data_IF_696759200134
#
_entry.id   IF_696759200134
#
_cell.length_a   1.000
_cell.length_b   1.000
_cell.length_c   1.000
_cell.angle_alpha   90.00
_cell.angle_beta   90.00
_cell.angle_gamma   90.00
#
_symmetry.space_group_name_H-M   'P 1'
#
loop_
_entity.id
_entity.type
_entity.pdbx_description
1 polymer ?
#
# COMPACT_ATOMS: atom_id res chain seq x y z
N UNK A 1 33.72 65.32 21.93
CA UNK A 1 32.76 64.61 22.73
C UNK A 1 31.57 64.73 22.40
N UNK A 2 30.54 63.62 22.20
CA UNK A 2 29.42 64.12 21.95
C UNK A 2 28.42 63.54 22.45
N UNK A 3 27.42 63.68 22.95
CA UNK A 3 25.84 63.06 22.60
C UNK A 3 25.96 60.99 22.82
N UNK A 4 25.19 60.90 24.29
CA UNK A 4 24.24 60.12 24.02
C UNK A 4 22.87 60.34 24.40
N UNK A 5 22.45 59.33 23.59
CA UNK A 5 20.84 59.43 23.32
C UNK A 5 20.58 58.40 24.17
N UNK A 6 19.11 58.39 24.77
CA UNK A 6 18.63 57.33 25.40
C UNK A 6 17.81 56.38 24.53
N UNK A 7 17.76 54.84 24.32
CA UNK A 7 17.39 54.55 23.46
C UNK A 7 16.13 54.43 23.92
N UNK A 8 14.85 53.58 23.82
CA UNK A 8 13.27 53.51 23.78
C UNK A 8 12.94 52.28 24.66
N UNK A 9 12.07 52.23 25.41
CA UNK A 9 11.83 50.64 26.16
C UNK A 9 11.11 49.67 24.89
N UNK A 10 11.55 48.67 24.99
CA UNK A 10 11.28 47.30 24.25
C UNK A 10 9.64 47.17 25.42
N UNK A 11 8.81 47.32 24.83
CA UNK A 11 7.03 46.62 24.78
C UNK A 11 6.68 45.46 24.78
N UNK A 12 6.82 44.89 26.02
CA UNK A 12 6.48 43.19 26.62
C UNK A 12 5.02 43.05 25.91
N UNK A 13 5.05 42.87 24.23
CA UNK A 13 4.09 42.64 24.19
C UNK A 13 3.41 40.97 23.97
N UNK A 14 2.68 40.98 24.59
CA UNK A 14 1.37 39.57 24.51
C UNK A 14 1.68 38.34 23.73
N UNK A 15 2.51 37.53 25.09
CA UNK A 15 2.26 35.76 24.68
C UNK A 15 0.54 35.67 25.19
N UNK A 16 -0.32 35.83 24.84
CA UNK A 16 -1.57 35.29 25.40
C UNK A 16 -2.87 35.11 24.24
N UNK A 17 -2.29 35.28 22.59
CA UNK A 17 -3.36 35.11 21.53
C UNK A 17 -3.51 33.56 20.95
N UNK A 18 -2.40 32.73 21.53
CA UNK A 18 -2.82 31.09 21.06
C UNK A 18 -3.54 30.05 21.29
N UNK A 19 -3.77 30.04 23.04
CA UNK A 19 -4.10 28.83 23.57
C UNK A 19 -5.82 28.83 23.74
N UNK A 20 -6.54 30.49 22.89
CA UNK A 20 -8.10 30.71 23.04
C UNK A 20 -8.33 30.26 21.89
N UNK A 21 -7.92 29.81 20.79
CA UNK A 21 -8.63 28.77 19.64
C UNK A 21 -8.65 27.49 19.93
N UNK A 22 -7.24 27.20 20.39
CA UNK A 22 -7.57 25.50 20.50
C UNK A 22 -8.63 25.10 21.91
N UNK A 23 -8.76 26.26 22.52
CA UNK A 23 -9.62 25.39 23.90
C UNK A 23 -11.45 25.88 23.34
N UNK A 24 -11.35 27.02 21.97
CA UNK A 24 -12.54 26.95 21.77
C UNK A 24 -13.15 26.31 20.60
N UNK A 25 -12.00 25.45 19.86
CA UNK A 25 -12.51 24.04 18.93
C UNK A 25 -12.57 22.87 19.70
N UNK A 26 -12.18 22.60 21.25
CA UNK A 26 -12.18 21.44 22.40
C UNK A 26 -13.55 22.08 22.81
N UNK A 27 -13.99 23.19 22.79
CA UNK A 27 -15.40 23.08 23.89
C UNK A 27 -16.01 23.42 22.83
N UNK A 28 -16.29 23.56 21.43
CA UNK A 28 -17.48 23.32 20.36
C UNK A 28 -17.45 21.96 20.19
N UNK A 29 -16.05 20.42 20.18
CA UNK A 29 -16.58 19.21 20.12
C UNK A 29 -17.21 18.88 21.25
N UNK A 30 -16.98 19.94 22.76
CA UNK A 30 -17.82 19.26 23.72
C UNK A 30 -19.04 19.47 23.51
N UNK A 31 -19.13 20.22 23.00
CA UNK A 31 -20.76 21.13 22.96
C UNK A 31 -21.62 20.04 21.99
N UNK A 32 -20.87 19.88 20.93
CA UNK A 32 -21.75 19.26 19.93
C UNK A 32 -22.01 17.63 20.18
N UNK A 33 -20.80 17.18 20.97
CA UNK A 33 -21.29 16.05 21.50
C UNK A 33 -21.88 15.54 22.67
N UNK A 34 -22.36 16.81 23.72
CA UNK A 34 -23.44 17.00 24.67
C UNK A 34 -24.95 17.35 24.24
N UNK A 35 -24.31 17.77 22.58
CA UNK A 35 -25.87 18.40 21.89
C UNK A 35 -26.76 16.96 21.36
N UNK A 36 -25.45 16.36 20.89
CA UNK A 36 -25.88 14.68 19.88
C UNK A 36 -26.57 13.98 21.14
N UNK A 37 -25.79 13.59 21.77
CA UNK A 37 -26.25 12.67 23.72
C UNK A 37 -27.53 13.05 23.79
N UNK A 38 -27.46 14.71 23.79
CA UNK A 38 -28.87 15.19 24.49
C UNK A 38 -30.35 14.84 23.31
N UNK A 39 -29.96 15.06 22.01
CA UNK A 39 -30.76 14.37 21.33
C UNK A 39 -30.85 13.08 21.06
N UNK A 40 -29.95 12.30 21.51
CA UNK A 40 -30.29 10.56 21.45
C UNK A 40 -30.98 10.07 22.75
N UNK A 41 -30.81 10.89 23.63
CA UNK A 41 -31.54 11.00 25.55
C UNK A 41 -32.99 11.47 24.52
N UNK A 42 -33.28 12.20 24.37
CA UNK A 42 -34.70 12.70 24.04
C UNK A 42 -35.64 11.96 22.61
N UNK A 43 -34.69 11.48 22.14
CA UNK A 43 -35.03 10.16 21.24
C UNK A 43 -35.50 9.45 21.45
N UNK A 44 -34.83 8.51 22.66
CA UNK A 44 -35.36 7.43 23.20
C UNK A 44 -36.19 7.42 24.15
N UNK A 45 -36.50 8.57 24.94
CA UNK A 45 -36.85 8.44 26.20
C UNK A 45 -38.41 9.68 26.05
N UNK A 46 -38.59 10.10 24.32
CA UNK A 46 -39.79 11.43 24.78
C UNK A 46 -40.77 10.81 23.73
N UNK A 47 -42.30 11.03 24.12
CA UNK A 47 -43.12 10.85 23.34
C UNK A 47 -43.22 11.07 21.89
N UNK A 48 -42.64 11.77 21.56
CA UNK A 48 -42.49 12.02 20.06
C UNK A 48 -41.41 11.92 19.36
N UNK A 49 -39.94 11.21 19.66
CA UNK A 49 -38.53 10.53 19.31
C UNK A 49 -38.66 10.90 17.89
N UNK A 50 -39.56 9.93 17.21
CA UNK A 50 -39.91 9.56 15.61
C UNK A 50 -39.86 11.51 15.02
N UNK A 51 -40.87 12.29 15.13
CA UNK A 51 -41.02 13.28 14.57
C UNK A 51 -39.69 14.41 14.67
N UNK A 52 -38.70 13.86 15.62
CA UNK A 52 -37.85 14.42 16.07
C UNK A 52 -36.37 14.24 14.71
N UNK A 53 -36.00 12.66 15.09
CA UNK A 53 -35.47 12.23 13.84
C UNK A 53 -35.92 12.30 12.42
N UNK A 54 -37.33 12.43 11.91
CA UNK A 54 -36.86 12.77 11.03
C UNK A 54 -37.05 14.38 10.50
N UNK A 55 -37.31 15.31 11.38
CA UNK A 55 -37.15 16.69 11.53
C UNK A 55 -35.15 17.09 10.86
N UNK A 56 -34.69 16.12 11.94
CA UNK A 56 -33.22 16.57 12.24
C UNK A 56 -32.63 15.81 10.64
N UNK A 57 -33.07 15.05 10.42
CA UNK A 57 -32.65 14.36 9.20
C UNK A 57 -32.80 15.29 7.85
N UNK A 58 -33.91 15.75 7.62
CA UNK A 58 -34.47 16.64 6.90
C UNK A 58 -33.51 17.90 7.17
N UNK A 59 -33.39 18.33 7.97
CA UNK A 59 -32.41 19.38 8.10
C UNK A 59 -30.63 19.25 7.76
N UNK A 60 -30.31 18.27 8.28
CA UNK A 60 -28.94 17.73 7.99
C UNK A 60 -28.64 17.27 6.34
N UNK A 61 -29.98 17.37 5.60
CA UNK A 61 -30.04 16.56 4.10
C UNK A 61 -30.32 18.23 3.51
N UNK A 62 -30.99 19.18 4.13
CA UNK A 62 -30.76 20.63 3.53
C UNK A 62 -28.91 21.41 3.96
N UNK A 63 -29.14 20.69 4.78
CA UNK A 63 -27.54 21.39 5.06
C UNK A 63 -26.29 20.96 4.12
N UNK A 64 -26.58 19.63 4.03
CA UNK A 64 -25.63 19.04 2.83
C UNK A 64 -26.19 19.55 1.42
N UNK A 65 -27.21 19.47 0.99
CA UNK A 65 -27.36 19.87 -0.55
C UNK A 65 -27.20 21.82 -0.59
N UNK A 66 -26.98 22.52 0.87
CA UNK A 66 -26.74 24.21 1.05
C UNK A 66 -24.70 23.92 0.86
N UNK A 67 -24.56 22.69 1.38
CA UNK A 67 -22.87 22.80 1.48
C UNK A 67 -22.78 22.77 -0.26
N UNK A 68 -23.32 21.66 -1.05
CA UNK A 68 -22.71 21.19 -2.20
C UNK A 68 -23.22 22.46 -3.54
N UNK A 69 -24.42 23.26 -2.85
CA UNK A 69 -24.90 24.16 -3.73
C UNK A 69 -23.72 25.03 -3.63
N UNK A 70 -22.98 25.58 -2.35
CA UNK A 70 -22.49 26.54 -1.75
C UNK A 70 -20.97 26.38 -2.63
N UNK A 71 -20.42 24.92 -2.53
CA UNK A 71 -19.33 24.78 -2.75
C UNK A 71 -19.01 24.85 -4.98
N UNK A 72 -20.31 24.35 -5.36
CA UNK A 72 -20.37 24.58 -6.52
C UNK A 72 -20.99 26.05 -7.09
N UNK A 73 -21.05 26.52 -6.42
CA UNK A 73 -21.22 28.27 -6.48
C UNK A 73 -20.09 29.25 -6.49
N UNK A 74 -19.00 28.52 -5.44
CA UNK A 74 -17.84 29.03 -5.17
C UNK A 74 -16.87 28.67 -5.89
N UNK A 75 -17.00 27.60 -6.88
CA UNK A 75 -15.97 27.10 -8.11
C UNK A 75 -16.70 28.27 -9.16
N UNK A 76 -18.29 28.72 -9.23
CA UNK A 76 -18.43 29.68 -10.23
C UNK A 76 -17.81 31.16 -9.98
N UNK A 77 -17.58 31.37 -8.60
CA UNK A 77 -16.97 32.97 -8.46
C UNK A 77 -16.18 32.69 -8.22
N UNK A 78 -15.08 32.39 -8.33
CA UNK A 78 -13.52 32.18 -9.00
C UNK A 78 -13.97 32.55 -10.10
N UNK A 79 -14.31 32.37 -11.28
CA UNK A 79 -14.58 32.88 -12.54
C UNK A 79 -15.38 33.85 -12.81
N UNK A 80 -15.96 34.70 -12.05
CA UNK A 80 -16.78 36.27 -12.21
C UNK A 80 -15.88 37.17 -11.20
N UNK A 81 -14.83 37.71 -11.33
CA UNK A 81 -13.88 38.56 -10.89
C UNK A 81 -12.75 38.59 -11.69
N UNK A 82 -12.91 39.03 -12.83
CA UNK A 82 -11.87 39.46 -14.33
C UNK A 82 -12.58 40.70 -14.49
N UNK A 83 -11.81 42.06 -14.31
CA UNK A 83 -11.98 43.34 -15.02
C UNK A 83 -10.97 43.58 -16.37
N UNK A 84 -11.97 43.69 -17.36
CA UNK A 84 -11.42 44.15 -18.80
C UNK A 84 -10.43 44.25 -18.98
N UNK A 85 -9.33 43.67 -19.88
CA UNK A 85 -7.72 43.94 -20.08
C UNK A 85 -7.71 43.62 -21.26
N UNK A 86 -7.74 44.70 -22.14
CA UNK A 86 -6.80 44.62 -23.55
C UNK A 86 -6.63 42.96 -24.07
N UNK A 87 -7.26 43.15 -25.66
CA UNK A 87 -6.99 41.98 -26.10
C UNK A 87 -5.62 41.97 -26.57
N UNK A 88 -4.43 41.03 -26.18
CA UNK A 88 -3.33 40.84 -26.58
C UNK A 88 -3.96 39.39 -27.26
N UNK A 89 -2.86 39.69 -28.66
CA UNK A 89 -2.84 38.27 -29.68
C UNK A 89 -2.68 36.97 -28.91
N UNK A 90 -3.36 36.14 -29.94
CA UNK A 90 -3.05 34.71 -29.65
C UNK A 90 -1.55 33.85 -30.50
N UNK A 91 -0.56 34.62 -29.19
CA UNK A 91 0.40 33.47 -29.47
C UNK A 91 0.39 32.10 -28.87
N UNK A 92 -0.07 31.24 -28.81
CA UNK A 92 0.36 30.07 -27.95
C UNK A 92 1.84 29.81 -26.79
N UNK A 93 1.26 29.73 -25.90
CA UNK A 93 2.34 30.04 -24.84
C UNK A 93 2.64 28.62 -24.26
N UNK A 94 4.07 28.16 -23.91
CA UNK A 94 3.74 26.72 -23.33
C UNK A 94 3.53 26.37 -22.11
N UNK A 95 2.86 27.01 -21.36
CA UNK A 95 2.39 27.89 -20.16
C UNK A 95 0.63 26.53 -19.73
N UNK A 96 0.30 26.15 -21.00
CA UNK A 96 -0.42 24.81 -20.76
C UNK A 96 -0.15 23.58 -19.96
N UNK A 97 1.13 23.23 -20.29
CA UNK A 97 1.51 21.58 -20.08
C UNK A 97 1.49 21.61 -18.44
N UNK A 98 1.17 20.20 -17.92
CA UNK A 98 0.55 20.00 -16.62
C UNK A 98 1.90 19.76 -15.89
N UNK A 99 2.17 20.53 -14.70
CA UNK A 99 3.04 20.29 -13.80
C UNK A 99 3.59 18.92 -13.28
N UNK A 100 5.08 18.39 -13.20
CA UNK A 100 5.44 17.21 -13.04
C UNK A 100 6.10 17.26 -11.95
N UNK A 101 5.77 15.97 -10.91
CA UNK A 101 5.38 15.72 -9.89
C UNK A 101 6.83 15.21 -9.29
N UNK A 102 7.70 15.49 -8.33
CA UNK A 102 9.07 14.49 -8.81
C UNK A 102 9.32 14.51 -7.11
N UNK A 103 9.92 13.24 -6.79
CA UNK A 103 10.41 12.88 -5.31
C UNK A 103 12.19 13.11 -5.51
N UNK A 104 12.58 14.37 -4.39
CA UNK A 104 14.07 14.36 -4.52
C UNK A 104 13.97 14.38 -3.11
N UNK A 105 15.31 13.55 -2.71
CA UNK A 105 15.74 13.25 -1.46
C UNK A 105 17.01 13.52 -1.61
N UNK A 106 17.25 14.68 -0.56
CA UNK A 106 19.32 15.05 -0.73
C UNK A 106 19.82 15.30 0.50
N UNK A 107 20.82 15.02 1.13
CA UNK A 107 21.30 14.92 2.46
C UNK A 107 22.21 16.73 2.77
N UNK A 108 21.43 17.37 3.14
CA UNK A 108 21.87 19.01 4.48
C UNK A 108 22.56 19.01 5.24
N UNK A 109 23.33 19.86 5.18
CA UNK A 109 24.01 20.32 6.47
C UNK A 109 23.02 20.66 7.77
N UNK A 110 23.14 20.17 9.07
CA UNK A 110 22.41 20.12 9.93
C UNK A 110 22.72 21.36 10.53
N UNK A 111 22.87 22.42 10.25
CA UNK A 111 22.66 24.16 10.59
C UNK A 111 21.51 24.94 10.49
N UNK A 112 21.26 26.21 10.98
CA UNK A 112 20.09 27.04 11.09
C UNK A 112 20.56 27.67 9.31
N UNK A 113 19.54 27.12 8.99
CA UNK A 113 19.35 28.11 7.44
C UNK A 113 19.85 27.74 6.01
N UNK A 114 20.54 26.28 6.07
CA UNK A 114 21.04 25.40 5.38
C UNK A 114 19.59 24.46 3.59
N UNK A 115 18.75 24.24 4.82
CA UNK A 115 17.35 23.57 4.37
C UNK A 115 16.71 25.03 3.56
N UNK A 116 16.85 25.91 4.50
CA UNK A 116 15.95 27.43 3.89
C UNK A 116 16.59 27.66 2.75
N UNK A 117 17.99 27.50 2.44
CA UNK A 117 18.58 27.77 0.79
C UNK A 117 18.09 26.96 -0.10
N UNK A 118 17.68 25.67 0.10
CA UNK A 118 17.76 24.41 -0.64
C UNK A 118 15.97 25.25 -0.93
N UNK A 119 15.72 25.39 -0.12
CA UNK A 119 13.80 26.23 -0.39
C UNK A 119 13.88 26.95 -1.12
N UNK A 120 14.84 28.14 -0.67
CA UNK A 120 14.73 29.14 -1.59
C UNK A 120 15.29 28.90 -3.30
N UNK A 121 16.26 28.34 -3.27
CA UNK A 121 16.85 27.73 -4.19
C UNK A 121 15.21 26.90 -5.65
N UNK A 122 14.95 26.49 -4.77
CA UNK A 122 13.56 25.62 -5.28
C UNK A 122 12.51 26.38 -5.69
N UNK A 123 12.16 27.29 -4.84
CA UNK A 123 10.97 28.68 -5.22
C UNK A 123 11.74 29.58 -6.11
N UNK A 124 12.92 29.92 -6.08
CA UNK A 124 13.46 30.90 -7.55
C UNK A 124 13.30 30.07 -8.76
N UNK A 125 13.50 28.63 -8.72
CA UNK A 125 13.31 27.58 -9.81
C UNK A 125 11.52 27.59 -10.44
N UNK A 126 10.34 28.01 -9.45
CA UNK A 126 9.24 28.13 -9.61
C UNK A 126 9.09 26.84 -9.10
N UNK A 127 9.61 26.27 -8.36
CA UNK A 127 8.92 24.60 -7.66
C UNK A 127 8.43 24.54 -6.84
N UNK A 128 6.85 24.44 -6.31
CA UNK A 128 6.05 24.18 -5.49
C UNK A 128 6.86 22.58 -4.70
N UNK A 129 6.96 23.47 -3.31
CA UNK A 129 7.33 22.06 -2.31
C UNK A 129 6.02 21.36 -1.49
N UNK A 130 5.20 20.62 -1.80
CA UNK A 130 3.85 19.69 -1.49
C UNK A 130 4.46 19.55 -0.24
N UNK A 131 5.21 18.56 -0.40
CA UNK A 131 5.85 18.13 1.10
C UNK A 131 7.21 17.65 1.35
N UNK A 132 7.39 17.92 2.84
CA UNK A 132 9.07 17.85 3.25
C UNK A 132 8.94 17.22 4.28
N UNK A 133 9.77 16.08 4.53
CA UNK A 133 10.44 15.37 5.70
C UNK A 133 11.56 15.21 5.61
N UNK A 134 11.84 15.73 6.99
CA UNK A 134 13.11 15.26 7.27
C UNK A 134 13.77 13.99 8.27
N UNK A 135 15.05 13.54 7.68
CA UNK A 135 15.66 12.25 8.34
C UNK A 135 16.91 12.66 9.41
N UNK A 136 17.18 12.89 9.70
CA UNK A 136 18.19 13.30 11.33
C UNK A 136 18.92 12.14 11.15
N UNK A 137 20.51 12.07 10.64
CA UNK A 137 21.16 11.59 10.72
C UNK A 137 22.90 11.62 12.05
N UNK A 138 23.61 11.03 12.00
CA UNK A 138 24.96 11.20 12.38
C UNK A 138 25.91 12.40 12.18
N UNK A 139 25.70 12.91 10.83
CA UNK A 139 26.14 13.56 10.20
C UNK A 139 25.40 13.96 9.10
N UNK A 140 24.11 15.56 9.54
CA UNK A 140 23.55 15.88 8.80
C UNK A 140 22.17 15.50 8.57
N UNK A 141 20.80 15.91 7.43
CA UNK A 141 19.68 15.59 7.67
C UNK A 141 19.97 14.83 6.20
N UNK A 142 18.88 14.12 6.23
CA UNK A 142 18.57 13.78 4.96
C UNK A 142 16.80 14.26 4.55
N UNK A 143 16.76 15.23 3.80
CA UNK A 143 15.28 15.92 3.36
C UNK A 143 14.70 15.33 2.42
N UNK A 144 13.69 14.48 2.66
CA UNK A 144 12.60 14.47 1.15
C UNK A 144 11.55 15.45 1.17
N UNK A 145 11.67 15.61 -0.12
CA UNK A 145 10.55 16.67 -0.56
C UNK A 145 9.93 16.04 -2.06
N UNK A 146 8.66 16.25 -1.41
CA UNK A 146 7.53 15.96 -2.74
C UNK A 146 7.19 17.11 -3.77
N UNK A 147 7.68 17.61 -4.83
CA UNK A 147 7.91 18.64 -4.98
C UNK A 147 7.52 18.51 -6.91
N UNK A 148 6.66 19.52 -7.00
CA UNK A 148 5.82 19.94 -8.33
C UNK A 148 6.30 21.29 -8.81
N UNK A 149 6.74 20.74 -10.30
CA UNK A 149 7.94 21.59 -10.97
C UNK A 149 7.30 21.83 -12.14
N UNK A 150 7.59 23.21 -12.85
CA UNK A 150 7.19 23.20 -14.01
C UNK A 150 7.58 22.22 -14.93
N UNK A 151 6.63 21.99 -16.14
CA UNK A 151 6.99 20.64 -17.14
C UNK A 151 8.03 20.92 -18.03
N UNK A 152 8.46 22.05 -18.63
CA UNK A 152 9.64 22.48 -19.13
C UNK A 152 10.85 23.03 -18.92
N UNK A 153 10.58 22.59 -16.90
CA UNK A 153 12.25 22.28 -16.27
C UNK A 153 12.54 20.93 -16.26
N UNK A 154 13.94 20.77 -16.97
CA UNK A 154 14.74 19.86 -17.12
C UNK A 154 14.91 18.70 -15.23
N UNK A 155 14.44 17.61 -15.47
CA UNK A 155 15.19 17.10 -14.09
C UNK A 155 16.80 17.17 -13.51
N UNK A 156 17.49 17.54 -14.44
CA UNK A 156 19.34 17.79 -14.60
C UNK A 156 19.20 19.03 -13.89
N UNK A 157 18.57 20.02 -14.06
CA UNK A 157 18.21 21.44 -13.22
C UNK A 157 17.64 21.92 -11.90
N UNK A 158 16.37 20.61 -12.01
CA UNK A 158 16.19 20.35 -10.47
C UNK A 158 18.04 20.18 -9.51
N UNK A 159 18.29 19.36 -9.67
CA UNK A 159 19.43 18.17 -8.99
C UNK A 159 20.35 19.85 -8.55
N UNK A 160 20.56 20.49 -9.48
CA UNK A 160 21.93 21.30 -10.21
C UNK A 160 21.39 22.60 -9.26
N UNK A 161 19.92 22.80 -9.32
CA UNK A 161 19.75 24.16 -7.99
C UNK A 161 19.95 23.31 -6.71
N UNK A 162 19.75 21.85 -6.38
CA UNK A 162 19.52 21.76 -4.99
C UNK A 162 21.27 21.87 -4.82
N UNK A 163 21.59 21.34 -5.46
CA UNK A 163 23.17 21.06 -5.30
C UNK A 163 23.92 22.30 -5.21
N UNK A 164 23.68 23.43 -5.46
CA UNK A 164 23.94 24.57 -5.90
C UNK A 164 23.86 25.51 -4.58
N UNK A 165 22.74 24.68 -3.93
CA UNK A 165 22.13 25.31 -2.70
C UNK A 165 22.53 24.42 -1.76
N UNK A 166 23.74 24.11 -1.67
CA UNK A 166 24.28 23.10 -0.58
C UNK A 166 23.69 21.78 -0.69
N UNK A 167 22.80 21.28 -0.83
CA UNK A 167 22.46 19.63 -1.37
C UNK A 167 23.84 18.96 -1.57
N UNK A 168 23.76 17.53 -0.87
CA UNK A 168 24.71 16.69 -1.60
C UNK A 168 23.93 15.03 -1.73
N UNK A 169 24.65 14.07 -2.32
CA UNK A 169 23.97 12.49 -2.46
C UNK A 169 22.32 12.99 -3.16
N UNK A 170 21.92 13.44 -4.03
CA UNK A 170 20.80 13.73 -4.32
C UNK A 170 20.18 12.88 -4.96
N UNK A 171 18.96 12.48 -5.00
CA UNK A 171 18.42 11.33 -6.01
C UNK A 171 16.78 12.01 -6.10
N UNK A 172 16.49 11.72 -7.47
CA UNK A 172 15.88 12.30 -7.87
C UNK A 172 14.59 11.27 -8.52
N UNK A 173 13.34 11.31 -8.70
CA UNK A 173 12.90 10.06 -9.17
C UNK A 173 11.60 10.83 -9.58
N UNK A 174 10.39 10.01 -10.68
CA UNK A 174 9.24 10.85 -10.28
C UNK A 174 8.31 10.37 -9.38
N UNK A 175 7.13 10.93 -9.23
CA UNK A 175 6.24 10.32 -8.10
C UNK A 175 5.23 11.17 -9.12
N UNK A 176 3.99 10.34 -8.11
CA UNK A 176 2.52 9.90 -8.88
C UNK A 176 1.63 10.33 -7.90
N UNK A 177 0.50 10.24 -8.43
CA UNK A 177 -0.86 10.88 -7.84
C UNK A 177 -0.85 10.26 -5.89
N UNK A 178 -0.49 8.84 -6.10
CA UNK A 178 -0.34 8.16 -4.92
C UNK A 178 0.63 9.10 -3.54
N UNK A 179 1.57 9.57 -4.26
CA UNK A 179 2.23 10.45 -3.32
C UNK A 179 2.52 11.42 -2.35
N UNK A 180 0.69 12.04 -3.32
CA UNK A 180 0.39 13.08 -2.11
C UNK A 180 -0.28 12.36 -1.30
N UNK A 181 -0.18 11.29 -0.55
CA UNK A 181 -1.13 11.28 0.32
C UNK A 181 0.01 11.61 1.58
N UNK A 182 -0.66 12.35 2.57
CA UNK A 182 0.58 12.54 3.49
C UNK A 182 1.00 11.31 4.65
N UNK A 183 2.34 11.33 5.00
CA UNK A 183 2.55 10.21 5.51
C UNK A 183 1.96 9.78 6.58
N UNK A 184 1.54 10.07 7.99
CA UNK A 184 0.79 9.73 9.08
C UNK A 184 -0.43 8.83 8.47
N UNK A 185 -0.94 9.51 7.41
CA UNK A 185 -2.38 8.67 6.76
C UNK A 185 -2.16 7.68 6.21
N UNK A 186 -0.78 8.10 5.53
CA UNK A 186 -0.38 6.77 4.70
C UNK A 186 -0.08 5.49 5.99
N UNK A 187 1.04 5.70 6.91
CA UNK A 187 0.84 4.92 8.35
C UNK A 187 -0.24 4.18 8.90
N UNK A 188 -1.23 5.03 8.75
CA UNK A 188 -2.20 4.50 9.91
C UNK A 188 -3.14 3.22 8.17
N UNK A 189 -2.84 3.27 7.42
CA UNK A 189 -3.90 2.73 6.38
C UNK A 189 -2.70 1.37 5.87
N UNK A 190 -1.55 1.72 6.40
CA UNK A 190 -0.69 0.63 5.92
C UNK A 190 -0.59 -0.61 7.70
N UNK A 191 -0.54 0.08 8.43
CA UNK A 191 -0.89 -0.43 9.61
C UNK A 191 -2.13 -1.25 9.68
N UNK A 192 -3.40 -0.93 9.76
CA UNK A 192 -4.88 -0.86 9.42
C UNK A 192 -4.74 -2.43 8.04
N UNK A 193 -4.10 -2.16 7.62
CA UNK A 193 -3.78 -3.44 6.12
C UNK A 193 -3.25 -4.58 6.65
N UNK A 194 -2.20 -4.45 7.67
CA UNK A 194 -1.24 -5.34 8.06
C UNK A 194 -2.18 -5.69 9.59
N UNK A 195 -3.07 -5.04 10.20
CA UNK A 195 -3.90 -5.80 11.41
C UNK A 195 -4.80 -6.63 11.06
N UNK A 196 -5.18 -6.79 9.43
CA UNK A 196 -6.81 -7.41 9.04
C UNK A 196 -6.07 -8.51 8.44
N UNK A 197 -4.62 -8.33 7.73
CA UNK A 197 -4.44 -9.72 7.21
C UNK A 197 -3.03 -9.96 6.97
N UNK A 198 -2.29 -10.82 8.25
CA UNK A 198 -0.48 -10.92 8.31
C UNK A 198 -0.15 -10.98 6.77
N UNK A 199 -0.54 -11.20 5.74
CA UNK A 199 -0.04 -11.33 4.72
C UNK A 199 0.00 -9.87 4.31
N UNK A 200 -0.30 -8.68 5.11
CA UNK A 200 -0.31 -7.53 4.63
C UNK A 200 1.81 -7.14 4.88
N UNK A 201 1.90 -7.31 5.66
CA UNK A 201 3.16 -6.95 6.21
C UNK A 201 4.06 -6.99 5.46
N UNK A 202 4.85 -7.85 4.60
CA UNK A 202 5.97 -7.47 3.23
C UNK A 202 5.16 -6.50 2.51
N UNK A 203 4.18 -6.30 2.01
CA UNK A 203 3.29 -5.46 1.22
C UNK A 203 3.19 -4.45 2.10
N UNK A 204 3.36 -4.36 2.85
CA UNK A 204 3.33 -2.75 3.84
C UNK A 204 4.58 -2.59 4.05
N UNK A 205 5.68 -3.06 3.98
CA UNK A 205 7.04 -2.72 3.87
C UNK A 205 7.52 -1.99 2.58
N UNK A 206 6.87 -2.52 1.59
CA UNK A 206 7.13 -1.83 0.33
C UNK A 206 6.70 -0.93 -0.19
N UNK A 207 5.51 -0.48 0.14
CA UNK A 207 4.84 0.33 0.00
C UNK A 207 4.79 1.55 1.17
N UNK A 208 5.73 0.59 2.08
CA UNK A 208 6.51 1.97 3.30
C UNK A 208 7.72 2.89 2.49
N UNK A 209 8.62 2.06 1.74
CA UNK A 209 9.72 2.43 1.59
C UNK A 209 9.87 2.99 -0.20
N UNK A 210 8.89 2.28 -0.78
CA UNK A 210 8.92 2.77 -2.34
C UNK A 210 9.54 1.73 -3.19
N UNK A 211 10.23 1.52 -3.73
CA UNK A 211 11.23 0.93 -4.78
C UNK A 211 12.24 -0.07 -3.99
N UNK A 212 12.18 -1.45 -3.72
CA UNK A 212 12.86 -2.16 -2.77
C UNK A 212 12.18 -2.93 -3.00
N UNK A 213 12.98 -4.22 -2.64
CA UNK A 213 12.93 -5.33 -2.95
C UNK A 213 12.74 -6.43 -1.15
N UNK A 214 12.31 -6.87 -1.47
CA UNK A 214 11.73 -7.95 0.20
C UNK A 214 12.10 -9.33 -0.30
N UNK A 215 12.80 -9.99 0.48
CA UNK A 215 13.27 -10.95 0.74
C UNK A 215 12.57 -11.26 2.50
N UNK A 216 11.73 -12.57 2.54
CA UNK A 216 11.53 -13.31 3.81
C UNK A 216 12.15 -14.57 3.79
N UNK A 217 12.79 -14.90 4.56
CA UNK A 217 13.90 -16.49 4.38
C UNK A 217 13.23 -16.88 6.04
N UNK A 218 12.93 -18.06 6.41
CA UNK A 218 12.12 -19.25 7.12
C UNK A 218 13.13 -19.37 8.44
N UNK A 219 12.61 -19.56 9.32
CA UNK A 219 13.77 -19.48 10.58
C UNK A 219 14.25 -20.69 10.38
N UNK A 220 15.33 -21.30 10.32
CA UNK A 220 16.38 -22.06 10.11
C UNK A 220 16.51 -23.14 11.66
N UNK A 221 15.96 -24.37 11.67
CA UNK A 221 15.62 -25.25 12.31
C UNK A 221 16.62 -25.44 13.89
N UNK A 222 16.70 -24.53 15.06
CA UNK A 222 17.64 -24.32 16.12
C UNK A 222 18.64 -23.05 15.91
N UNK A 223 18.14 -22.34 15.03
CA UNK A 223 19.29 -20.85 14.71
C UNK A 223 19.05 -20.07 15.75
N UNK A 224 19.96 -18.92 16.08
CA UNK A 224 20.03 -18.15 16.95
C UNK A 224 18.92 -16.99 16.37
N UNK A 225 18.62 -16.43 17.76
CA UNK A 225 17.17 -15.32 17.55
C UNK A 225 17.85 -13.86 16.27
N UNK A 226 17.48 -13.97 15.74
CA UNK A 226 18.13 -13.00 14.71
C UNK A 226 17.87 -11.35 15.22
N UNK A 227 18.76 -10.65 14.99
CA UNK A 227 18.79 -9.14 15.48
C UNK A 227 18.60 -8.41 14.53
N UNK A 228 17.88 -7.89 14.70
CA UNK A 228 17.47 -6.62 13.58
C UNK A 228 18.76 -5.50 12.99
N UNK A 229 19.08 -5.68 11.91
CA UNK A 229 20.44 -4.85 11.52
C UNK A 229 20.18 -3.26 10.31
N UNK A 230 20.75 -2.55 10.41
CA UNK A 230 21.09 -1.74 8.97
C UNK A 230 22.13 -1.53 8.49
N UNK A 231 22.24 -1.87 7.63
CA UNK A 231 23.53 -1.76 6.57
C UNK A 231 23.14 -0.75 5.57
N UNK A 232 23.13 0.35 5.33
CA UNK A 232 23.18 1.48 4.76
C UNK A 232 22.12 1.08 3.67
N UNK A 233 22.27 0.33 2.26
CA UNK A 233 20.90 -0.13 1.68
C UNK A 233 20.42 -1.49 1.76
N UNK A 234 20.37 -1.79 3.06
CA UNK A 234 19.96 -3.21 3.05
C UNK A 234 19.44 -3.06 4.90
N UNK A 235 17.98 -3.53 5.39
CA UNK A 235 17.72 -3.76 6.63
C UNK A 235 17.40 -5.08 6.86
N UNK A 236 17.43 -5.69 7.93
CA UNK A 236 16.88 -7.00 8.06
C UNK A 236 16.64 -6.63 9.15
N UNK A 237 15.11 -7.42 9.59
CA UNK A 237 14.14 -7.54 10.70
C UNK A 237 14.07 -8.92 10.98
N UNK A 238 14.02 -8.87 12.27
CA UNK A 238 13.16 -10.00 13.09
C UNK A 238 11.99 -10.34 12.25
N UNK A 239 11.56 -11.50 11.61
CA UNK A 239 10.56 -11.94 11.23
C UNK A 239 9.49 -12.63 12.81
N UNK A 240 8.30 -12.41 12.94
CA UNK A 240 7.73 -12.93 14.10
C UNK A 240 6.95 -14.15 13.95
N UNK A 241 7.45 -14.43 13.02
CA UNK A 241 7.72 -16.38 12.52
C UNK A 241 8.80 -17.02 13.11
N UNK A 242 9.37 -16.08 13.39
CA UNK A 242 11.20 -16.61 13.94
C UNK A 242 12.04 -16.34 12.83
N UNK A 243 11.77 -15.97 11.58
CA UNK A 243 12.95 -15.80 10.22
C UNK A 243 13.06 -14.28 9.81
N UNK A 244 14.02 -14.41 9.13
CA UNK A 244 14.24 -12.86 8.57
C UNK A 244 13.46 -12.57 7.79
N UNK A 245 12.96 -10.52 7.80
CA UNK A 245 12.50 -10.26 6.56
C UNK A 245 13.78 -8.97 6.05
N UNK A 246 14.62 -9.47 4.96
CA UNK A 246 15.22 -8.44 4.35
C UNK A 246 14.79 -7.39 3.21
N UNK A 247 14.56 -6.00 3.83
CA UNK A 247 14.43 -5.26 2.75
C UNK A 247 15.56 -4.35 1.82
N UNK A 248 15.63 -4.26 0.91
CA UNK A 248 17.25 -4.17 0.35
C UNK A 248 16.60 -2.84 -0.52
N UNK A 249 17.51 -2.25 -0.43
CA UNK A 249 17.27 -1.01 -2.09
C UNK A 249 18.77 -1.68 -3.03
N UNK A 250 18.60 -0.53 -3.90
CA UNK A 250 20.00 -0.92 -4.96
C UNK A 250 21.71 -0.11 -4.73
N UNK A 251 20.72 1.70 -4.48
CA UNK A 251 21.26 2.37 -4.69
C UNK A 251 20.94 3.76 -3.56
N UNK A 252 20.12 3.55 -2.55
CA UNK A 252 19.67 4.33 -1.37
C UNK A 252 19.41 4.25 -0.12
N UNK A 253 20.58 4.59 0.51
CA UNK A 253 20.68 4.10 1.92
C UNK A 253 19.04 4.12 2.78
N UNK A 254 19.16 3.47 3.71
CA UNK A 254 18.02 3.36 4.39
C UNK A 254 18.55 4.64 5.80
N UNK A 255 17.78 5.59 5.97
CA UNK A 255 18.21 6.30 7.42
C UNK A 255 17.53 5.11 8.78
N UNK A 256 18.40 6.04 9.83
CA UNK A 256 17.99 5.24 11.14
C UNK A 256 16.63 5.87 11.66
N UNK A 257 15.38 6.62 11.46
CA UNK A 257 14.50 7.15 11.25
C UNK A 257 13.57 5.79 10.13
N UNK A 258 14.00 5.52 9.06
CA UNK A 258 13.09 4.61 8.02
C UNK A 258 13.41 2.83 8.74
N UNK A 259 14.47 2.61 9.77
CA UNK A 259 15.34 1.39 10.18
C UNK A 259 13.69 1.29 11.13
N UNK A 260 13.56 2.45 12.18
CA UNK A 260 12.21 2.70 13.67
C UNK A 260 11.34 2.14 12.78
N UNK A 261 10.38 2.82 11.64
CA UNK A 261 9.42 2.97 11.31
C UNK A 261 8.99 1.10 10.88
N UNK A 262 10.25 0.55 10.23
CA UNK A 262 10.08 -0.66 9.86
C UNK A 262 9.96 -1.72 11.41
N UNK A 263 10.84 -1.38 11.53
CA UNK A 263 11.05 -2.17 12.99
C UNK A 263 9.64 -1.87 14.14
N UNK A 264 9.13 -0.98 13.67
CA UNK A 264 7.25 -0.64 14.80
C UNK A 264 6.20 -0.82 13.87
N UNK A 265 6.13 -1.36 12.71
CA UNK A 265 5.61 -2.08 11.87
C UNK A 265 5.58 -3.85 11.88
N UNK A 266 6.82 -4.35 11.98
CA UNK A 266 7.12 -5.25 12.40
C UNK A 266 6.87 -5.87 14.14
N UNK A 267 6.92 -5.09 14.67
CA UNK A 267 6.13 -5.40 16.48
C UNK A 267 5.28 -4.87 16.34
N UNK A 268 4.65 -4.04 15.37
CA UNK A 268 2.53 -4.25 15.28
C UNK A 268 2.37 -5.70 15.07
N UNK A 269 2.49 -5.82 14.34
CA UNK A 269 2.58 -7.25 13.47
C UNK A 269 2.81 -8.55 14.34
N UNK A 270 3.47 -8.41 15.12
CA UNK A 270 3.79 -9.38 16.42
C UNK A 270 2.92 -9.58 17.25
N UNK A 271 3.00 -7.91 18.05
CA UNK A 271 1.69 -8.16 18.80
C UNK A 271 0.15 -8.68 18.41
N UNK A 272 -0.11 -8.16 16.71
CA UNK A 272 -1.54 -9.07 16.70
C UNK A 272 -1.77 -10.28 16.13
N UNK A 273 -0.28 -10.92 16.30
CA UNK A 273 -0.54 -12.36 15.29
C UNK A 273 -0.75 -12.90 14.16
N UNK A 274 -0.74 -14.28 13.82
CA UNK A 274 -1.29 -14.52 12.44
C UNK A 274 -2.93 -14.50 12.58
N UNK A 275 -3.13 -13.48 11.33
CA UNK A 275 -4.66 -12.87 10.82
C UNK A 275 -4.89 -13.53 9.27
N UNK A 276 -5.83 -14.36 8.81
CA UNK A 276 -5.96 -14.62 8.24
C UNK A 276 -7.59 -14.04 7.72
N UNK A 277 -8.09 -13.33 6.74
CA UNK A 277 -9.83 -12.72 6.11
C UNK A 277 -10.17 -13.78 6.53
N UNK A 278 -11.22 -13.65 7.24
CA UNK A 278 -12.82 -15.12 7.11
C UNK A 278 -13.23 -15.60 5.74
N UNK A 279 -13.45 -14.46 4.35
CA UNK A 279 -13.44 -13.64 3.48
C UNK A 279 -14.34 -15.33 2.96
N UNK A 280 -15.32 -15.82 2.32
CA UNK A 280 -15.68 -16.91 1.94
C UNK A 280 -16.64 -16.88 0.87
N UNK A 281 -16.60 -17.33 -0.28
CA UNK A 281 -17.03 -17.37 -1.72
C UNK A 281 -17.67 -18.43 -2.20
N UNK A 282 -19.01 -18.32 -2.42
CA UNK A 282 -19.61 -19.56 -3.18
C UNK A 282 -19.44 -19.63 -4.60
N UNK A 283 -18.70 -20.82 -4.76
CA UNK A 283 -18.74 -21.07 -6.26
C UNK A 283 -19.77 -22.69 -6.89
N UNK A 284 -20.64 -22.27 -7.80
CA UNK A 284 -21.23 -23.21 -8.87
C UNK A 284 -20.36 -23.78 -9.59
N UNK A 285 -19.73 -25.11 -9.49
CA UNK A 285 -19.51 -25.36 -11.03
C UNK A 285 -20.45 -25.73 -11.59
N UNK A 286 -20.18 -25.97 -13.13
CA UNK A 286 -21.45 -26.48 -14.24
C UNK A 286 -22.36 -27.52 -13.88
N UNK A 287 -21.62 -28.82 -13.48
CA UNK A 287 -22.16 -29.72 -12.80
C UNK A 287 -23.01 -30.00 -11.74
N UNK A 288 -23.21 -28.30 -10.62
CA UNK A 288 -24.62 -28.06 -9.89
C UNK A 288 -23.76 -28.12 -8.59
N UNK A 289 -22.44 -28.84 -8.40
CA UNK A 289 -21.80 -28.83 -7.13
C UNK A 289 -21.40 -27.25 -6.61
N UNK A 290 -22.10 -27.11 -5.52
CA UNK A 290 -21.49 -26.09 -4.59
C UNK A 290 -20.12 -26.40 -3.87
N UNK A 291 -19.23 -25.47 -4.19
CA UNK A 291 -18.17 -25.25 -3.60
C UNK A 291 -17.69 -23.94 -3.02
N UNK A 292 -17.49 -23.95 -2.17
CA UNK A 292 -16.56 -22.77 -0.98
C UNK A 292 -15.49 -22.36 -1.28
N UNK A 293 -14.59 -21.19 -1.93
CA UNK A 293 -13.41 -20.60 -2.31
C UNK A 293 -13.36 -19.69 -0.80
N UNK A 294 -12.17 -20.07 -0.06
CA UNK A 294 -11.92 -19.62 1.39
C UNK A 294 -10.86 -19.15 1.02
N UNK A 295 -10.08 -17.83 2.31
CA UNK A 295 -8.38 -17.76 2.67
C UNK A 295 -7.99 -19.06 3.05
N UNK A 296 -7.07 -19.67 3.08
CA UNK A 296 -6.45 -20.66 3.97
C UNK A 296 -5.15 -20.17 4.78
N UNK A 297 -5.26 -20.52 5.96
CA UNK A 297 -3.75 -20.20 6.78
C UNK A 297 -3.36 -21.78 7.38
N UNK A 298 -2.29 -21.25 8.33
CA UNK A 298 -1.60 -22.79 8.89
C UNK A 298 -2.29 -23.51 9.88
N UNK A 299 -3.88 -23.08 10.11
CA UNK A 299 -4.70 -24.05 10.74
C UNK A 299 -4.94 -25.22 10.05
N UNK A 300 -5.29 -24.89 8.43
CA UNK A 300 -5.39 -25.23 7.24
C UNK A 300 -4.59 -26.93 7.43
N UNK A 301 -3.41 -26.69 8.01
CA UNK A 301 -2.71 -27.81 7.42
C UNK A 301 -2.68 -29.11 7.40
N UNK A 302 -3.26 -29.65 8.45
CA UNK A 302 -4.13 -30.85 8.70
C UNK A 302 -4.99 -31.15 7.65
N UNK A 303 -5.57 -30.81 7.26
CA UNK A 303 -6.59 -30.88 6.38
C UNK A 303 -5.81 -30.99 4.85
N UNK A 304 -4.80 -30.17 4.45
CA UNK A 304 -4.21 -29.89 3.63
C UNK A 304 -3.26 -31.33 2.96
N UNK A 305 -2.87 -31.68 4.20
CA UNK A 305 -1.90 -33.19 4.26
C UNK A 305 -3.08 -33.95 4.13
N UNK A 306 -4.77 -34.37 4.24
CA UNK A 306 -5.11 -35.36 4.25
C UNK A 306 -5.81 -35.74 2.75
N UNK A 307 -5.81 -34.21 2.07
CA UNK A 307 -6.01 -33.99 0.42
C UNK A 307 -4.61 -34.45 0.11
N UNK A 308 -3.75 -34.35 0.29
CA UNK A 308 -2.42 -34.63 -0.34
C UNK A 308 -2.30 -36.23 -0.02
N UNK A 309 -3.06 -37.02 0.89
CA UNK A 309 -2.70 -38.50 0.76
C UNK A 309 -4.21 -38.92 -0.23
N UNK A 310 -4.93 -37.94 -0.37
CA UNK A 310 -5.80 -38.85 -1.97
C UNK A 310 -5.46 -38.54 -3.17
N UNK A 311 -4.13 -37.47 -3.38
CA UNK A 311 -3.88 -37.21 -4.42
C UNK A 311 -2.84 -37.94 -5.71
N UNK A 312 -3.16 -38.30 -6.71
CA UNK A 312 -1.96 -39.33 -7.06
C UNK A 312 -0.64 -38.80 -7.04
N UNK A 313 0.43 -39.58 -7.17
CA UNK A 313 2.03 -39.38 -7.30
C UNK A 313 2.05 -38.65 -8.17
N UNK A 314 1.33 -38.87 -9.66
CA UNK A 314 1.55 -37.97 -10.81
C UNK A 314 1.08 -36.61 -10.26
N UNK A 315 -0.41 -36.44 -9.60
CA UNK A 315 -0.80 -34.76 -9.12
C UNK A 315 0.26 -34.06 -8.33
N UNK A 316 0.78 -35.14 -7.67
CA UNK A 316 1.65 -34.47 -6.45
C UNK A 316 3.07 -33.98 -7.20
N UNK A 317 3.98 -34.77 -8.10
CA UNK A 317 4.74 -34.71 -8.73
C UNK A 317 4.63 -33.32 -9.89
N UNK A 318 3.50 -33.10 -10.66
CA UNK A 318 3.42 -32.11 -11.85
C UNK A 318 3.34 -30.46 -10.37
N UNK A 319 2.89 -30.97 -9.30
CA UNK A 319 2.64 -29.61 -7.89
C UNK A 319 4.44 -29.50 -7.32
N UNK A 320 4.90 -30.08 -7.13
CA UNK A 320 6.00 -30.26 -6.48
C UNK A 320 7.43 -31.00 -7.28
N UNK A 321 8.25 -30.00 -7.77
CA UNK A 321 9.64 -30.28 -8.46
C UNK A 321 10.53 -30.84 -7.79
N UNK A 322 10.22 -31.43 -6.87
CA UNK A 322 10.77 -32.72 -5.35
C UNK A 322 9.79 -33.53 -5.01
N UNK A 323 10.71 -34.43 -4.29
CA UNK A 323 9.86 -35.37 -3.35
C UNK A 323 8.86 -35.53 -2.71
N UNK A 324 7.74 -35.43 -3.09
CA UNK A 324 6.45 -35.55 -2.62
C UNK A 324 6.23 -35.24 -0.91
N UNK A 325 7.00 -36.48 -0.27
CA UNK A 325 7.28 -36.76 0.58
C UNK A 325 7.80 -35.61 1.95
N UNK A 326 8.27 -34.88 0.97
CA UNK A 326 8.65 -33.24 1.61
C UNK A 326 7.43 -32.49 1.79
N UNK A 327 6.30 -32.85 0.98
CA UNK A 327 5.30 -31.80 1.09
C UNK A 327 4.73 -31.62 2.23
N UNK A 328 4.77 -32.33 3.86
CA UNK A 328 4.49 -31.85 4.91
C UNK A 328 5.60 -30.50 5.08
N UNK A 329 6.63 -30.31 4.98
CA UNK A 329 7.17 -29.56 5.39
C UNK A 329 7.21 -27.89 4.52
N UNK A 330 6.83 -28.29 2.94
CA UNK A 330 6.75 -27.08 2.11
C UNK A 330 5.17 -26.64 2.81
N UNK A 331 4.01 -27.40 3.23
CA UNK A 331 2.72 -26.89 3.07
C UNK A 331 2.60 -25.93 4.46
N UNK A 332 3.56 -25.84 5.54
CA UNK A 332 3.93 -24.85 6.52
C UNK A 332 4.68 -23.83 6.00
N UNK A 333 5.17 -23.85 5.20
CA UNK A 333 5.42 -22.05 4.00
C UNK A 333 4.40 -21.63 3.59
N UNK A 334 3.92 -22.95 2.30
CA UNK A 334 3.02 -22.09 1.88
C UNK A 334 1.84 -21.54 2.29
N UNK A 335 1.43 -22.33 3.78
CA UNK A 335 0.11 -22.19 4.41
C UNK A 335 0.66 -20.79 5.51
N UNK A 336 1.78 -20.29 5.29
CA UNK A 336 1.45 -19.25 6.24
C UNK A 336 1.85 -18.04 5.34
N UNK A 337 0.91 -17.14 5.89
CA UNK A 337 0.20 -15.56 5.06
C UNK A 337 1.63 -14.65 4.93
N UNK A 338 2.88 -15.07 5.43
CA UNK A 338 4.20 -14.78 5.48
C UNK A 338 4.68 -14.42 4.36
N UNK A 339 4.52 -15.51 3.73
CA UNK A 339 5.19 -15.76 2.05
C UNK A 339 4.38 -15.69 0.90
N UNK A 340 2.87 -14.76 1.69
CA UNK A 340 1.76 -15.00 0.60
C UNK A 340 0.48 -15.24 1.06
N UNK A 341 -0.42 -15.91 0.10
CA UNK A 341 -1.87 -15.71 0.13
C UNK A 341 -2.07 -17.09 -0.27
N UNK A 342 -2.80 -17.97 0.52
CA UNK A 342 -3.44 -18.99 0.54
C UNK A 342 -4.73 -19.12 -0.16
N UNK A 343 -5.43 -19.90 -0.91
CA UNK A 343 -6.54 -20.12 -0.89
C UNK A 343 -7.05 -22.40 -0.98
N UNK A 344 -8.34 -22.03 0.03
CA UNK A 344 -8.49 -23.65 -0.03
C UNK A 344 -10.13 -23.49 -0.92
N UNK A 345 -10.09 -24.70 -1.70
CA UNK A 345 -11.82 -24.74 -1.97
C UNK A 345 -12.07 -26.04 -1.10
N UNK A 346 -13.51 -26.14 -0.81
CA UNK A 346 -14.29 -26.53 0.51
C UNK A 346 -15.42 -27.54 -0.50
N UNK A 347 -15.36 -28.43 -0.39
CA UNK A 347 -17.22 -28.72 -0.64
C UNK A 347 -18.36 -28.53 0.56
N UNK A 348 -19.32 -28.48 0.27
CA UNK A 348 -20.21 -28.49 0.96
C UNK A 348 -20.24 -28.98 2.57
N UNK A 349 -20.03 -29.99 2.56
CA UNK A 349 -19.29 -30.51 3.96
C UNK A 349 -18.29 -30.43 4.11
N UNK A 350 -17.45 -29.39 3.87
CA UNK A 350 -16.38 -28.58 4.49
C UNK A 350 -15.10 -29.46 3.95
N UNK A 351 -15.23 -30.72 3.15
CA UNK A 351 -14.03 -31.16 2.60
C UNK A 351 -13.27 -30.44 1.85
N UNK A 352 -11.69 -30.39 2.18
CA UNK A 352 -11.01 -29.93 1.48
C UNK A 352 -10.78 -30.13 0.01
N UNK A 353 -10.64 -29.83 -1.22
CA UNK A 353 -10.54 -30.36 -2.53
C UNK A 353 -9.44 -29.81 -3.50
N UNK A 354 -9.16 -28.46 -2.96
CA UNK A 354 -8.17 -27.68 -3.46
C UNK A 354 -7.42 -27.16 -3.34
N UNK A 355 -5.98 -26.74 -3.38
CA UNK A 355 -5.48 -25.73 -2.61
C UNK A 355 -4.96 -25.08 -3.97
N UNK A 356 -4.62 -23.11 -4.02
CA UNK A 356 -3.71 -22.43 -4.50
C UNK A 356 -3.22 -21.39 -3.40
N UNK A 357 -2.14 -21.16 -4.00
CA UNK A 357 -0.90 -20.45 -3.32
C UNK A 357 -0.14 -19.51 -4.40
N UNK A 358 -0.46 -18.28 -3.43
CA UNK A 358 0.54 -16.89 -4.59
C UNK A 358 1.77 -16.70 -3.32
N UNK A 359 2.66 -16.51 -4.20
CA UNK A 359 3.84 -16.59 -2.99
C UNK A 359 4.59 -15.37 -3.72
N UNK A 360 5.19 -14.77 -2.48
CA UNK A 360 5.94 -13.09 -2.63
C UNK A 360 7.31 -13.99 -2.66
N UNK A 361 8.12 -13.76 -4.30
CA UNK A 361 9.36 -13.76 -4.57
C UNK A 361 10.06 -12.41 -5.10
N UNK A 362 10.51 -12.00 -4.24
CA UNK A 362 11.31 -10.56 -4.63
C UNK A 362 10.05 -9.57 -5.35
N UNK A 363 10.24 -9.24 -6.31
CA UNK A 363 9.56 -8.55 -7.28
C UNK A 363 8.62 -9.31 -8.27
N UNK A 364 8.73 -10.76 -8.03
CA UNK A 364 7.78 -11.58 -8.46
C UNK A 364 6.80 -11.90 -8.05
N UNK A 365 6.24 -12.70 -8.14
CA UNK A 365 4.84 -13.59 -7.87
C UNK A 365 4.46 -14.74 -8.21
N UNK A 366 4.36 -15.87 -7.79
CA UNK A 366 4.87 -17.01 -8.04
C UNK A 366 2.98 -17.54 -8.00
N UNK A 367 2.51 -18.55 -8.92
CA UNK A 367 1.26 -18.82 -8.46
C UNK A 367 1.35 -20.76 -8.67
N UNK A 368 0.96 -21.16 -7.51
CA UNK A 368 1.04 -22.79 -7.63
C UNK A 368 -0.63 -23.08 -7.13
N UNK A 369 -0.88 -24.02 -8.14
CA UNK A 369 -2.51 -25.09 -7.74
C UNK A 369 -2.48 -26.52 -7.51
N UNK A 370 -2.95 -26.96 -6.49
CA UNK A 370 -3.12 -28.56 -6.53
C UNK A 370 -4.64 -28.91 -6.48
N UNK A 371 -5.60 -29.51 -7.08
CA UNK A 371 -6.30 -29.73 -7.01
C UNK A 371 -6.38 -31.80 -7.39
N UNK A 372 -7.37 -31.93 -6.14
CA UNK A 372 -7.87 -33.61 -6.15
C UNK A 372 -8.54 -34.72 -7.43
N UNK A 373 -7.49 -35.50 -7.85
CA UNK A 373 -7.42 -35.86 -9.06
C UNK A 373 -8.97 -36.09 -9.79
N UNK A 374 -9.94 -36.66 -8.52
CA UNK A 374 -11.68 -36.42 -8.34
C UNK A 374 -12.05 -34.99 -9.09
N UNK A 375 -11.51 -34.00 -8.83
CA UNK A 375 -12.37 -32.89 -9.04
C UNK A 375 -11.35 -32.07 -10.09
N UNK A 376 -10.31 -32.71 -10.86
CA UNK A 376 -9.79 -32.08 -12.00
C UNK A 376 -10.91 -31.93 -13.31
N UNK A 377 -10.54 -31.23 -14.16
CA UNK A 377 -11.18 -30.58 -15.72
C UNK A 377 -12.95 -30.55 -15.31
N UNK A 378 -12.71 -29.51 -14.05
CA UNK A 378 -14.18 -29.34 -13.17
C UNK A 378 -14.60 -27.94 -13.57
N UNK A 379 -13.20 -27.01 -14.21
CA UNK A 379 -12.98 -25.58 -13.72
C UNK A 379 -12.46 -24.97 -12.59
N UNK A 380 -12.11 -26.04 -11.53
CA UNK A 380 -11.74 -25.32 -10.12
C UNK A 380 -10.30 -24.55 -10.12
N UNK A 381 -9.16 -25.22 -10.85
CA UNK A 381 -8.02 -24.64 -11.29
C UNK A 381 -8.01 -23.24 -11.49
N UNK A 382 -8.84 -23.01 -12.83
CA UNK A 382 -9.31 -21.49 -13.55
C UNK A 382 -10.11 -20.24 -12.54
N UNK A 383 -11.21 -20.95 -11.58
CA UNK A 383 -11.71 -20.27 -9.82
C UNK A 383 -10.38 -19.94 -9.06
N UNK A 384 -9.65 -21.12 -8.53
CA UNK A 384 -8.50 -20.36 -8.11
C UNK A 384 -7.37 -19.59 -8.55
N UNK A 385 -7.20 -19.64 -9.78
CA UNK A 385 -5.96 -18.88 -10.60
C UNK A 385 -6.62 -17.59 -10.59
N UNK A 386 -8.10 -17.24 -10.87
CA UNK A 386 -8.40 -15.78 -11.24
C UNK A 386 -8.40 -15.32 -9.60
N UNK A 387 -8.84 -16.00 -8.48
CA UNK A 387 -8.91 -15.39 -7.06
C UNK A 387 -7.42 -14.91 -7.11
N UNK A 388 -6.34 -15.87 -7.12
CA UNK A 388 -5.00 -15.46 -6.70
C UNK A 388 -4.61 -14.09 -7.34
N UNK A 389 -4.88 -13.97 -9.14
CA UNK A 389 -4.83 -12.76 -9.66
C UNK A 389 -5.54 -11.83 -9.31
N UNK A 390 -6.88 -11.69 -8.73
CA UNK A 390 -7.38 -10.84 -8.25
C UNK A 390 -6.68 -10.53 -6.65
N UNK A 391 -5.86 -10.94 -5.98
CA UNK A 391 -4.98 -10.79 -4.74
C UNK A 391 -4.36 -10.33 -5.16
N UNK A 392 -3.60 -10.63 -6.13
CA UNK A 392 -2.18 -10.01 -6.74
C UNK A 392 -2.50 -8.88 -6.97
N UNK A 393 -3.26 -8.45 -7.86
CA UNK A 393 -3.28 -7.39 -8.65
C UNK A 393 -4.02 -6.04 -7.42
N UNK A 394 -4.81 -6.57 -6.63
CA UNK A 394 -5.17 -5.83 -4.95
C UNK A 394 -3.98 -5.52 -4.54
N UNK A 395 -2.96 -6.26 -4.26
CA UNK A 395 -1.45 -6.18 -4.17
C UNK A 395 -0.62 -5.32 -4.43
N UNK A 396 -1.18 -4.81 -5.96
CA UNK A 396 -0.48 -3.67 -6.58
C UNK A 396 0.68 -4.65 -7.73
N UNK A 397 0.83 -5.60 -8.02
CA UNK A 397 1.40 -6.24 -8.37
C UNK A 397 1.15 -6.56 -10.04
N UNK A 398 2.45 -6.31 -10.97
CA UNK A 398 2.60 -6.46 -12.29
C UNK A 398 2.18 -7.38 -12.67
N UNK A 399 2.91 -8.39 -12.23
CA UNK A 399 3.06 -9.59 -12.78
C UNK A 399 2.68 -11.12 -12.05
N UNK A 400 2.31 -12.19 -12.50
CA UNK A 400 2.39 -13.34 -11.53
C UNK A 400 2.83 -14.74 -12.53
N UNK A 401 3.07 -15.63 -12.11
CA UNK A 401 4.12 -16.74 -13.11
C UNK A 401 3.80 -18.20 -12.52
N UNK A 402 3.91 -19.22 -13.41
CA UNK A 402 3.62 -20.30 -12.59
C UNK A 402 4.69 -21.17 -13.44
N UNK A 403 5.21 -21.39 -12.22
CA UNK A 403 6.71 -22.97 -12.63
C UNK A 403 5.78 -23.93 -12.88
N UNK A 404 5.77 -24.82 -13.99
CA UNK A 404 5.58 -26.05 -14.63
C UNK A 404 6.14 -26.81 -15.18
N UNK A 405 5.66 -28.29 -15.69
CA UNK A 405 6.46 -29.01 -16.78
C UNK A 405 6.14 -28.52 -18.07
N UNK A 406 6.59 -28.37 -19.22
CA UNK A 406 6.23 -28.19 -20.41
C UNK A 406 5.00 -29.08 -20.80
N UNK A 407 4.76 -30.75 -20.37
CA UNK A 407 4.04 -32.02 -20.42
C UNK A 407 2.72 -31.32 -19.69
N UNK A 408 2.84 -30.40 -18.48
CA UNK A 408 1.82 -30.10 -18.10
C UNK A 408 0.28 -29.24 -18.78
N UNK A 409 -0.24 -29.54 -19.67
CA UNK A 409 -1.26 -29.21 -20.54
C UNK A 409 -2.31 -28.57 -19.70
N UNK A 410 -2.98 -28.95 -18.31
CA UNK A 410 -3.79 -28.35 -17.22
C UNK A 410 -3.82 -27.22 -16.91
N UNK A 411 -2.04 -26.86 -16.68
CA UNK A 411 -1.84 -25.88 -16.04
C UNK A 411 -1.48 -24.24 -16.93
N UNK A 412 -0.87 -24.95 -18.36
CA UNK A 412 -1.11 -24.43 -19.68
C UNK A 412 -2.23 -24.00 -19.90
N UNK A 413 -3.76 -24.84 -20.02
CA UNK A 413 -5.10 -24.27 -20.21
C UNK A 413 -5.45 -22.88 -19.10
N UNK A 414 -5.10 -23.27 -17.95
CA UNK A 414 -5.61 -22.80 -17.43
C UNK A 414 -5.25 -20.89 -17.15
N UNK A 415 -3.82 -21.12 -17.44
CA UNK A 415 -3.36 -19.88 -17.31
C UNK A 415 -4.00 -19.15 -18.52
N UNK A 416 -4.16 -19.89 -19.74
CA UNK A 416 -4.55 -19.37 -21.54
C UNK A 416 -6.31 -18.39 -20.51
N UNK A 417 -6.98 -19.49 -20.54
CA UNK A 417 -8.51 -18.90 -19.44
C UNK A 417 -8.22 -17.42 -18.76
N UNK A 418 -7.05 -17.18 -18.17
CA UNK A 418 -7.48 -16.02 -17.54
C UNK A 418 -7.58 -14.86 -18.54
N UNK A 419 -7.38 -14.68 -19.92
CA UNK A 419 -7.47 -13.72 -21.28
C UNK A 419 -6.41 -12.46 -20.85
N UNK A 420 -5.13 -12.56 -20.45
CA UNK A 420 -3.99 -12.00 -19.81
C UNK A 420 -3.14 -12.41 -20.97
N UNK A 421 -2.56 -10.78 -21.07
CA UNK A 421 -1.08 -11.02 -21.93
C UNK A 421 0.11 -12.38 -21.32
N UNK A 422 0.76 -12.76 -21.54
CA UNK A 422 1.48 -14.40 -21.66
C UNK A 422 2.43 -14.14 -22.24
N UNK A 423 3.90 -14.53 -21.36
CA UNK A 423 4.81 -14.86 -22.27
C UNK A 423 5.36 -15.96 -21.69
N UNK A 424 6.24 -17.47 -22.30
CA UNK A 424 6.31 -18.40 -22.29
C UNK A 424 7.92 -18.12 -22.18
N UNK A 425 8.70 -18.87 -21.33
CA UNK A 425 9.55 -19.32 -20.98
C UNK A 425 10.14 -21.09 -21.25
N UNK A 426 10.80 -21.80 -21.92
CA UNK A 426 11.15 -23.22 -21.25
C UNK A 426 12.70 -23.21 -21.62
N UNK A 427 13.08 -24.52 -20.59
CA UNK A 427 14.44 -24.77 -20.21
C UNK A 427 14.29 -26.01 -19.83
N UNK A 428 15.51 -26.59 -20.32
CA UNK A 428 15.40 -28.22 -19.72
C UNK A 428 14.15 -29.05 -19.31
N UNK A 429 12.70 -28.68 -20.20
CA UNK A 429 11.86 -29.61 -20.25
C UNK A 429 11.02 -28.65 -18.81
N UNK A 430 11.14 -27.55 -18.23
CA UNK A 430 10.38 -26.69 -17.03
C UNK A 430 9.84 -25.18 -17.92
N UNK A 431 8.59 -25.30 -17.63
CA UNK A 431 7.61 -23.78 -18.44
C UNK A 431 7.63 -23.14 -17.07
N UNK A 432 8.26 -21.93 -17.47
CA UNK A 432 7.38 -20.40 -17.16
C UNK A 432 6.41 -19.42 -17.63
N UNK A 433 5.66 -19.64 -17.13
CA UNK A 433 4.53 -19.11 -18.10
C UNK A 433 3.72 -17.69 -17.05
N UNK A 434 4.62 -16.50 -17.46
CA UNK A 434 4.26 -15.10 -16.87
C UNK A 434 3.01 -14.32 -17.24
N UNK A 435 2.14 -13.76 -16.96
CA UNK A 435 0.87 -13.25 -16.93
C UNK A 435 0.99 -11.37 -16.36
N UNK A 436 1.48 -10.87 -17.44
CA UNK A 436 0.63 -9.35 -17.28
C UNK A 436 -0.70 -8.95 -16.41
N UNK A 437 -0.30 -8.40 -15.52
CA UNK A 437 -1.46 -7.73 -14.83
C UNK A 437 -1.74 -6.36 -14.95
N UNK A 438 -3.13 -6.24 -15.57
CA UNK A 438 -3.66 -4.84 -15.51
C UNK A 438 -4.08 -4.30 -13.76
N UNK A 439 -4.41 -3.21 -13.75
CA UNK A 439 -5.54 -2.81 -12.61
C UNK A 439 -6.48 -3.65 -11.99
N UNK A 440 -6.76 -3.84 -11.24
CA UNK A 440 -7.42 -4.66 -10.60
C UNK A 440 -9.07 -4.51 -10.88
N UNK A 441 -9.29 -3.13 -11.15
CA UNK A 441 -10.66 -2.98 -11.83
C UNK A 441 -10.41 -2.50 -13.40
N UNK A 442 -9.13 -3.40 -14.22
CA UNK A 442 -9.10 -3.45 -15.28
C UNK A 442 -8.73 -5.12 -15.86
N UNK A 443 -9.48 -6.38 -14.69
CA UNK A 443 -9.48 -7.69 -14.77
C UNK A 443 -10.65 -7.86 -15.69
N UNK A 444 -10.62 -8.55 -16.87
CA UNK A 444 -11.26 -9.13 -17.66
C UNK A 444 -12.61 -10.15 -16.74
N UNK A 445 -12.36 -10.25 -16.15
CA UNK A 445 -13.90 -11.18 -15.10
C UNK A 445 -14.25 -10.28 -14.02
N UNK A 446 -13.84 -8.97 -13.78
CA UNK A 446 -14.28 -8.23 -12.44
C UNK A 446 -15.05 -7.33 -13.24
N UNK A 447 -15.03 -6.66 -14.59
CA UNK A 447 -16.08 -5.46 -14.82
C UNK A 447 -17.33 -6.55 -15.34
N UNK A 448 -17.74 -8.02 -15.33
CA UNK A 448 -18.66 -8.75 -15.26
C UNK A 448 -19.29 -8.77 -14.72
N UNK A 449 -18.89 -8.04 -13.26
CA UNK A 449 -19.68 -8.45 -12.00
C UNK A 449 -20.32 -7.00 -11.94
N UNK A 450 -20.92 -6.15 -12.86
CA UNK A 450 -21.45 -5.07 -12.59
C UNK A 450 -22.96 -4.87 -13.21
#
# INVERSE_FOLDING_TARGET
MPHTTPAPPVRAATRRRHWGRDLAEVAALFAAMATADLIADLVNHGPDGGLLLMTSAAALLAAAAAHVWWSRRSGHRAAAAAAPGVPAEDTGRPEDAEPTLWRLRTTVRDTPGSLGAVCTALAGSRVDIVTLQTHPLAEGTVDEFLLRAPAALPAAALVLTVADAGGTDTWLERADAHDLVDTPTRMLTLATRTALDAAELPLALRQLFGRCTIRSTPAAAGGEPVQDTLEDTVMRLADPSGGTITVQRDHLPFTPTEFARARALVELDARLGVRVPGSRHAVTLPEGNELTVRRAGPEDRTAALAMHDRCSPDTLALRYHGPAEDADRYLAHLLSPRFGRSLAVETASGRLVALGHLLWDGDENEVALLVEDGWQRRGIGGVLLRKLVELAAEAGRESVYAVTRSTNTGMVATMRELGLPLDYQVEDGTLVVTATLPSTAALPWTAARR
#
